data_IF_194621163711
#
_entry.id   IF_194621163711
#
_cell.length_a   1.000
_cell.length_b   1.000
_cell.length_c   1.000
_cell.angle_alpha   90.00
_cell.angle_beta   90.00
_cell.angle_gamma   90.00
#
_symmetry.space_group_name_H-M   'P 1'
#
loop_
_entity.id
_entity.type
_entity.pdbx_description
1 polymer ?
#
# COMPACT_ATOMS: atom_id res chain seq x y z
N UNK A 1 -59.81 56.49 -47.85
CA UNK A 1 -59.06 56.11 -48.44
C UNK A 1 -58.24 54.64 -47.58
N UNK A 2 -58.39 53.76 -48.72
CA UNK A 2 -57.41 52.59 -47.87
C UNK A 2 -55.51 52.15 -48.35
N UNK A 3 -55.31 52.28 -47.38
CA UNK A 3 -53.78 52.23 -48.13
C UNK A 3 -53.51 50.98 -48.68
N UNK A 4 -52.86 50.55 -49.58
CA UNK A 4 -52.30 48.90 -50.44
C UNK A 4 -51.20 48.34 -49.47
N UNK A 5 -52.15 47.43 -48.99
CA UNK A 5 -50.67 46.22 -48.40
C UNK A 5 -50.07 45.59 -49.22
N UNK A 6 -48.75 46.33 -49.44
CA UNK A 6 -47.27 46.54 -50.51
C UNK A 6 -46.99 44.82 -49.73
N UNK A 7 -47.58 43.48 -50.23
CA UNK A 7 -46.91 42.13 -50.10
C UNK A 7 -45.76 42.20 -51.33
N UNK A 8 -44.74 42.84 -50.85
CA UNK A 8 -43.80 42.80 -51.42
C UNK A 8 -42.98 41.14 -51.63
N UNK A 9 -42.35 40.00 -53.00
CA UNK A 9 -42.64 39.20 -52.98
C UNK A 9 -41.35 38.92 -52.41
N UNK A 10 -40.08 40.15 -52.33
CA UNK A 10 -39.00 39.61 -51.40
C UNK A 10 -39.02 39.28 -50.22
N UNK A 11 -39.91 40.39 -49.74
CA UNK A 11 -40.43 40.10 -47.88
C UNK A 11 -40.19 38.68 -47.64
N UNK A 12 -41.26 38.15 -48.92
CA UNK A 12 -41.99 36.38 -48.48
C UNK A 12 -40.57 35.17 -48.71
N UNK A 13 -39.76 35.41 -49.21
CA UNK A 13 -38.57 34.98 -49.61
C UNK A 13 -37.48 34.99 -48.40
N UNK A 14 -37.05 36.36 -47.85
CA UNK A 14 -36.33 36.49 -46.64
C UNK A 14 -37.05 36.21 -45.72
N UNK A 15 -38.05 36.36 -45.33
CA UNK A 15 -39.24 35.13 -44.33
C UNK A 15 -38.79 34.31 -44.74
N UNK A 16 -39.21 33.59 -45.72
CA UNK A 16 -38.78 32.10 -45.70
C UNK A 16 -37.71 31.10 -45.29
N UNK A 17 -36.52 31.83 -45.91
CA UNK A 17 -35.09 31.63 -45.85
C UNK A 17 -34.76 31.88 -44.00
N UNK A 18 -35.47 32.62 -43.44
CA UNK A 18 -35.45 32.93 -42.32
C UNK A 18 -35.40 31.83 -41.12
N UNK A 19 -37.29 31.74 -41.96
CA UNK A 19 -37.38 30.15 -41.07
C UNK A 19 -37.23 28.79 -41.30
N UNK A 20 -36.41 28.86 -42.31
CA UNK A 20 -35.86 27.03 -42.66
C UNK A 20 -34.58 27.61 -41.63
N UNK A 21 -33.81 28.24 -41.83
CA UNK A 21 -32.71 28.31 -41.08
C UNK A 21 -32.92 28.27 -39.66
N UNK A 22 -34.31 28.61 -39.26
CA UNK A 22 -34.81 27.85 -37.66
C UNK A 22 -35.04 27.04 -37.34
N UNK A 23 -35.79 26.85 -38.05
CA UNK A 23 -36.46 25.14 -38.24
C UNK A 23 -35.00 24.69 -38.35
N UNK A 24 -34.38 24.45 -38.79
CA UNK A 24 -32.70 23.85 -38.89
C UNK A 24 -31.61 23.72 -37.82
N UNK A 25 -31.79 25.33 -37.22
CA UNK A 25 -31.26 25.49 -35.60
C UNK A 25 -32.03 24.54 -34.77
N UNK A 26 -33.81 24.68 -34.56
CA UNK A 26 -34.30 23.54 -33.97
C UNK A 26 -33.89 22.60 -34.03
N UNK A 27 -34.13 21.56 -35.55
CA UNK A 27 -33.72 20.66 -35.24
C UNK A 27 -32.14 19.77 -34.99
N UNK A 28 -31.42 20.95 -34.84
CA UNK A 28 -29.85 20.13 -34.65
C UNK A 28 -30.24 20.62 -32.88
N UNK A 29 -30.81 21.35 -32.44
CA UNK A 29 -30.79 21.22 -30.61
C UNK A 29 -31.50 20.14 -30.30
N UNK A 30 -32.19 19.82 -31.24
CA UNK A 30 -33.43 18.95 -31.00
C UNK A 30 -32.54 17.46 -30.82
N UNK A 31 -31.79 17.15 -32.07
CA UNK A 31 -31.17 16.19 -32.11
C UNK A 31 -29.93 15.83 -31.22
N UNK A 32 -29.26 17.23 -30.72
CA UNK A 32 -28.20 17.05 -29.84
C UNK A 32 -28.83 16.77 -28.06
N UNK A 33 -30.05 17.46 -28.06
CA UNK A 33 -30.92 17.06 -26.88
C UNK A 33 -31.09 15.53 -27.12
N UNK A 34 -31.24 14.89 -27.75
CA UNK A 34 -31.68 13.35 -28.25
C UNK A 34 -30.40 12.57 -27.85
N UNK A 35 -29.90 13.35 -28.61
CA UNK A 35 -28.40 12.69 -27.92
C UNK A 35 -27.81 12.26 -26.64
N UNK A 36 -27.97 13.64 -25.68
CA UNK A 36 -27.68 13.58 -24.15
C UNK A 36 -28.59 12.90 -23.21
N UNK A 37 -30.15 12.63 -23.75
CA UNK A 37 -30.92 11.83 -23.21
C UNK A 37 -30.49 10.60 -23.86
N UNK A 38 -30.47 10.15 -24.71
CA UNK A 38 -29.68 8.70 -24.96
C UNK A 38 -28.49 8.75 -24.54
N UNK A 39 -27.34 8.87 -24.42
CA UNK A 39 -26.11 8.67 -23.73
C UNK A 39 -26.48 8.62 -21.97
N UNK A 40 -27.27 9.41 -21.50
CA UNK A 40 -27.82 9.39 -19.88
C UNK A 40 -28.93 8.36 -19.28
N UNK A 41 -29.45 7.78 -20.31
CA UNK A 41 -30.52 6.75 -20.24
C UNK A 41 -29.90 5.18 -20.65
N UNK A 42 -29.24 5.38 -21.91
CA UNK A 42 -28.73 4.35 -22.65
C UNK A 42 -27.37 3.53 -22.16
N UNK A 43 -26.43 4.70 -21.84
CA UNK A 43 -24.98 4.21 -22.70
C UNK A 43 -24.12 4.06 -20.71
N UNK A 44 -24.43 2.16 -20.90
CA UNK A 44 -23.79 1.46 -20.03
C UNK A 44 -22.61 1.74 -19.94
N UNK A 45 -21.48 2.61 -20.92
CA UNK A 45 -20.47 3.45 -21.05
C UNK A 45 -20.26 3.77 -19.83
N UNK A 46 -20.77 4.82 -19.58
CA UNK A 46 -20.90 6.18 -18.57
C UNK A 46 -20.77 5.23 -17.33
N UNK A 47 -21.57 4.24 -16.74
CA UNK A 47 -21.49 3.78 -15.33
C UNK A 47 -20.06 3.44 -15.01
N UNK A 48 -19.74 2.56 -16.65
CA UNK A 48 -18.12 1.60 -16.26
C UNK A 48 -17.18 2.30 -16.44
N UNK A 49 -17.24 3.56 -16.57
CA UNK A 49 -16.01 4.51 -17.20
C UNK A 49 -16.74 5.07 -16.06
N UNK A 50 -17.27 5.48 -15.14
CA UNK A 50 -17.31 6.16 -14.02
C UNK A 50 -16.74 5.35 -12.62
N UNK A 51 -17.35 3.68 -12.97
CA UNK A 51 -16.66 3.21 -11.89
C UNK A 51 -14.99 2.96 -11.97
N UNK A 52 -14.37 2.93 -12.93
CA UNK A 52 -13.34 2.61 -13.50
C UNK A 52 -12.54 3.62 -13.37
N UNK A 53 -13.21 5.07 -13.01
CA UNK A 53 -12.38 6.62 -12.49
C UNK A 53 -12.72 6.10 -11.24
N UNK A 54 -13.40 5.82 -10.80
CA UNK A 54 -13.62 6.06 -9.07
C UNK A 54 -12.30 4.76 -8.50
N UNK A 55 -12.02 3.99 -9.72
CA UNK A 55 -10.97 2.81 -8.52
C UNK A 55 -9.62 3.85 -9.56
N UNK A 56 -9.62 4.53 -10.09
CA UNK A 56 -8.47 4.90 -10.43
C UNK A 56 -7.83 6.31 -9.26
N UNK A 57 -8.94 7.24 -9.07
CA UNK A 57 -9.09 8.31 -8.34
C UNK A 57 -9.59 8.19 -6.30
N UNK A 58 -9.78 7.27 -6.22
CA UNK A 58 -9.56 6.17 -4.79
C UNK A 58 -9.17 5.22 -4.81
N UNK A 59 -9.03 5.21 -3.60
CA UNK A 59 -7.48 3.71 -3.00
C UNK A 59 -8.29 3.60 -1.08
N UNK A 60 -8.80 2.48 -1.24
CA UNK A 60 -8.92 2.13 0.13
C UNK A 60 -7.82 1.49 1.03
N UNK A 61 -7.53 2.08 1.89
CA UNK A 61 -6.29 1.94 2.34
C UNK A 61 -6.91 1.15 3.88
N UNK A 62 -6.20 0.30 4.32
CA UNK A 62 -6.11 -0.64 5.52
C UNK A 62 -5.43 -0.10 6.64
N UNK A 63 -5.56 0.45 7.54
CA UNK A 63 -5.05 1.09 8.63
C UNK A 63 -5.00 0.07 9.78
N UNK A 64 -3.75 -0.83 10.08
CA UNK A 64 -3.96 -1.90 10.78
C UNK A 64 -4.20 -1.78 12.31
N UNK A 65 -5.03 -2.27 12.86
CA UNK A 65 -5.05 -1.97 14.27
C UNK A 65 -3.82 -2.55 15.32
N UNK A 66 -3.26 -2.04 16.32
CA UNK A 66 -2.17 -2.09 17.09
C UNK A 66 -3.04 -3.87 18.08
N UNK A 67 -2.16 -4.82 18.12
CA UNK A 67 -1.80 -6.05 18.95
C UNK A 67 -2.13 -5.69 20.50
N UNK A 68 -2.54 -5.57 21.20
CA UNK A 68 -2.27 -5.74 22.63
C UNK A 68 -1.56 -6.35 23.35
N UNK A 69 -0.78 -6.02 24.40
CA UNK A 69 0.30 -6.85 24.86
C UNK A 69 0.04 -7.93 25.68
N UNK A 70 0.55 -8.82 26.10
CA UNK A 70 0.07 -10.17 27.40
C UNK A 70 1.50 -9.83 28.57
N UNK A 71 0.75 -9.39 29.40
CA UNK A 71 1.92 -9.22 30.30
C UNK A 71 1.68 -9.98 31.84
N UNK A 72 2.86 -9.85 32.50
CA UNK A 72 2.87 -10.26 33.86
C UNK A 72 1.92 -9.58 34.79
N UNK A 73 1.77 -10.37 36.43
CA UNK A 73 1.32 -9.68 37.13
C UNK A 73 1.67 -8.54 37.69
N UNK A 74 2.65 -8.24 37.27
CA UNK A 74 3.79 -6.61 37.68
C UNK A 74 4.24 -6.04 36.29
N UNK A 75 2.84 -5.96 35.84
CA UNK A 75 2.78 -5.36 34.12
C UNK A 75 4.22 -5.48 33.43
N UNK A 76 5.25 -6.51 33.36
CA UNK A 76 6.36 -6.80 32.48
C UNK A 76 5.56 -7.49 31.23
N UNK A 77 6.29 -7.11 30.06
CA UNK A 77 5.94 -7.68 28.89
C UNK A 77 6.05 -9.18 28.37
N UNK A 78 5.06 -10.08 28.83
CA UNK A 78 5.30 -11.45 27.97
C UNK A 78 5.24 -11.70 26.40
N UNK A 79 4.29 -10.89 25.87
CA UNK A 79 4.31 -10.69 24.47
C UNK A 79 3.95 -9.62 24.44
N UNK A 80 4.51 -8.70 23.02
CA UNK A 80 4.59 -7.60 22.32
C UNK A 80 4.41 -7.13 21.26
N UNK A 81 3.91 -6.41 20.78
CA UNK A 81 4.40 -6.28 19.44
C UNK A 81 5.18 -4.84 18.74
N UNK A 82 6.14 -5.20 18.19
CA UNK A 82 6.72 -4.49 17.10
C UNK A 82 6.41 -3.94 15.92
N UNK A 83 6.75 -2.57 15.61
CA UNK A 83 6.50 -2.71 14.08
C UNK A 83 7.76 -2.77 13.43
N UNK A 84 8.31 -3.18 12.03
CA UNK A 84 8.76 -3.48 11.22
C UNK A 84 8.55 -3.12 9.86
N UNK A 85 9.42 -2.01 9.24
CA UNK A 85 9.36 -1.82 7.70
C UNK A 85 10.07 -2.23 6.97
N UNK A 86 9.28 -2.59 5.88
CA UNK A 86 9.97 -2.99 5.09
C UNK A 86 9.29 -1.99 4.10
N UNK A 87 11.04 -1.10 3.09
CA UNK A 87 10.80 0.04 2.00
C UNK A 87 11.01 -0.99 0.98
N UNK A 88 9.97 -0.33 -0.01
CA UNK A 88 9.76 -0.89 -0.97
C UNK A 88 9.86 0.33 -2.11
N UNK A 89 10.67 -0.13 -3.25
CA UNK A 89 11.06 0.86 -4.39
C UNK A 89 9.59 1.06 -5.34
N UNK A 90 8.92 1.96 -6.06
CA UNK A 90 8.38 1.66 -7.25
C UNK A 90 9.88 2.31 -8.48
N UNK A 91 9.96 1.15 -8.70
CA UNK A 91 10.72 1.73 -10.07
C UNK A 91 9.75 2.19 -11.23
N UNK A 92 8.60 1.96 -11.55
CA UNK A 92 7.86 2.49 -12.22
C UNK A 92 7.53 3.67 -12.38
N UNK A 93 7.48 4.64 -11.43
CA UNK A 93 7.13 5.66 -10.57
C UNK A 93 8.08 6.76 -11.90
N UNK A 94 7.30 8.45 -11.83
CA UNK A 94 7.84 9.42 -12.81
C UNK A 94 8.87 9.91 -12.02
N UNK A 95 9.32 9.88 -10.98
CA UNK A 95 10.54 10.15 -10.32
C UNK A 95 11.84 9.79 -10.66
N UNK A 96 11.76 8.53 -11.48
CA UNK A 96 13.14 7.81 -12.55
C UNK A 96 12.76 8.10 -13.72
N UNK A 97 12.02 8.93 -14.31
CA UNK A 97 12.21 9.02 -15.74
C UNK A 97 13.69 9.23 -15.98
N UNK A 98 14.44 9.90 -15.92
CA UNK A 98 15.84 10.52 -16.04
C UNK A 98 16.83 9.25 -15.81
N UNK A 99 17.37 8.78 -16.51
CA UNK A 99 18.03 7.37 -16.25
C UNK A 99 19.60 7.86 -15.68
N UNK A 100 19.93 8.90 -16.02
CA UNK A 100 21.09 9.33 -15.87
C UNK A 100 21.25 10.06 -14.59
N UNK A 101 20.70 10.79 -13.76
CA UNK A 101 19.59 10.94 -12.36
C UNK A 101 19.55 9.52 -11.28
N UNK A 102 18.58 9.04 -11.90
CA UNK A 102 18.67 7.56 -11.31
C UNK A 102 19.78 6.71 -11.32
N UNK A 103 20.60 6.95 -12.13
CA UNK A 103 22.39 6.55 -12.09
C UNK A 103 22.93 6.98 -10.83
N UNK A 104 23.08 7.64 -11.54
CA UNK A 104 23.70 8.65 -10.28
C UNK A 104 23.32 8.53 -8.46
N UNK A 105 22.22 8.59 -8.29
CA UNK A 105 21.54 8.67 -6.75
C UNK A 105 21.20 7.36 -6.85
N UNK A 106 21.32 5.79 -7.68
CA UNK A 106 21.28 4.68 -7.21
C UNK A 106 22.66 4.43 -6.63
N UNK A 107 23.88 5.08 -7.47
CA UNK A 107 24.74 4.30 -6.94
C UNK A 107 25.47 4.96 -5.57
N UNK A 108 24.66 6.50 -4.97
CA UNK A 108 24.84 6.98 -4.20
C UNK A 108 24.20 6.35 -2.48
N UNK A 109 22.63 5.89 -2.98
CA UNK A 109 22.58 5.30 -2.19
C UNK A 109 22.98 3.71 -1.50
N UNK A 110 23.30 3.20 -2.94
CA UNK A 110 23.79 1.73 -2.75
C UNK A 110 24.98 1.84 -2.18
N UNK A 111 26.22 2.88 -1.80
CA UNK A 111 26.92 3.06 -1.23
C UNK A 111 26.80 3.20 0.66
N UNK A 112 25.66 3.98 0.95
CA UNK A 112 25.27 4.50 1.54
C UNK A 112 24.24 2.62 2.49
N UNK A 113 23.77 2.38 1.91
CA UNK A 113 23.11 1.11 2.02
C UNK A 113 24.28 -0.02 2.53
N UNK A 114 25.49 -0.15 1.42
CA UNK A 114 26.24 -1.23 2.28
C UNK A 114 27.27 -0.40 3.17
N UNK A 115 27.43 0.69 3.09
CA UNK A 115 28.28 1.07 4.73
C UNK A 115 27.64 0.80 5.83
N UNK A 116 25.98 0.82 5.28
CA UNK A 116 24.90 0.95 6.88
C UNK A 116 24.50 -0.65 7.37
N UNK A 117 24.35 -1.52 6.67
CA UNK A 117 23.65 -3.09 6.81
C UNK A 117 25.21 -3.93 6.70
N UNK A 118 26.31 -3.58 6.05
CA UNK A 118 27.42 -4.18 5.65
C UNK A 118 27.05 -5.46 5.39
N UNK A 119 25.83 -5.89 4.55
CA UNK A 119 25.73 -7.40 4.15
C UNK A 119 26.20 -7.44 2.49
N UNK A 120 26.24 -6.37 1.80
CA UNK A 120 26.56 -6.41 0.51
C UNK A 120 27.06 -5.65 0.46
N UNK A 121 28.02 -5.78 -1.10
CA UNK A 121 28.12 -4.82 -1.64
C UNK A 121 27.74 -3.91 -2.40
N UNK A 122 28.86 -2.29 -2.35
CA UNK A 122 27.61 -1.37 -3.05
C UNK A 122 26.84 -1.87 -4.35
N UNK A 123 28.18 -2.36 -4.99
CA UNK A 123 28.01 -2.66 -6.82
C UNK A 123 27.22 -3.62 -6.81
N UNK A 124 26.51 -4.56 -5.49
CA UNK A 124 25.27 -5.35 -6.07
C UNK A 124 24.24 -4.39 -5.85
N UNK A 125 24.62 -3.49 -4.75
CA UNK A 125 23.13 -2.94 -4.40
C UNK A 125 22.47 -1.81 -5.34
N UNK A 126 23.76 -1.42 -6.10
CA UNK A 126 23.41 -0.41 -7.11
C UNK A 126 22.89 -1.64 -8.72
N UNK A 127 23.53 -2.74 -8.97
CA UNK A 127 23.20 -3.89 -9.90
C UNK A 127 22.06 -3.73 -9.37
N UNK A 128 21.14 -4.36 -8.45
CA UNK A 128 20.06 -5.30 -8.26
C UNK A 128 18.63 -4.02 -8.41
N UNK A 129 19.13 -2.43 -8.14
CA UNK A 129 18.50 -1.33 -8.50
C UNK A 129 18.17 -1.37 -9.64
N UNK A 130 19.26 -1.33 -11.06
CA UNK A 130 19.03 -0.71 -12.32
C UNK A 130 18.53 -2.03 -12.65
N UNK A 131 19.03 -3.14 -12.10
CA UNK A 131 18.26 -4.71 -12.95
C UNK A 131 16.45 -4.49 -12.54
N UNK A 132 15.83 -4.08 -11.47
CA UNK A 132 14.28 -4.17 -11.08
C UNK A 132 14.05 -3.10 -11.95
N UNK A 133 14.93 -0.99 -12.28
CA UNK A 133 14.04 -0.71 -12.95
C UNK A 133 14.60 -0.62 -14.33
N UNK A 134 15.64 -1.85 -14.93
CA UNK A 134 15.21 -2.00 -16.50
C UNK A 134 14.47 -2.65 -16.75
N UNK A 135 14.06 -3.78 -15.53
CA UNK A 135 12.85 -4.45 -16.05
C UNK A 135 11.36 -4.17 -15.78
N UNK A 136 11.13 -2.83 -14.96
CA UNK A 136 9.26 -2.21 -14.88
C UNK A 136 9.68 -1.01 -15.54
N UNK A 137 10.66 -0.44 -15.94
CA UNK A 137 10.84 1.14 -16.73
C UNK A 137 11.36 0.34 -18.23
N UNK A 138 10.45 0.63 -18.84
CA UNK A 138 11.03 0.85 -20.82
C UNK A 138 10.67 1.43 -21.79
N UNK A 139 11.70 2.58 -22.13
CA UNK A 139 11.23 3.14 -23.39
C UNK A 139 11.46 2.91 -24.43
N UNK A 140 10.50 2.22 -25.37
CA UNK A 140 10.20 1.63 -26.48
C UNK A 140 10.03 2.82 -27.50
N UNK A 141 10.68 2.77 -28.60
CA UNK A 141 10.66 3.76 -30.14
C UNK A 141 9.71 2.66 -30.77
N UNK A 142 8.31 3.66 -30.94
CA UNK A 142 7.23 3.18 -31.65
C UNK A 142 7.14 3.32 -33.19
N UNK A 143 7.19 4.38 -33.48
CA UNK A 143 7.03 5.10 -34.75
C UNK A 143 7.46 6.28 -35.25
N UNK A 144 7.97 6.65 -36.19
CA UNK A 144 7.92 8.30 -36.39
C UNK A 144 6.75 8.31 -36.96
N UNK A 145 5.83 9.73 -36.33
CA UNK A 145 4.32 9.86 -37.09
C UNK A 145 4.58 11.09 -37.41
N UNK A 146 3.64 11.09 -38.34
CA UNK A 146 3.52 12.38 -38.84
C UNK A 146 2.93 13.61 -38.38
N UNK A 147 2.71 14.46 -37.61
CA UNK A 147 1.46 15.22 -37.00
C UNK A 147 1.18 16.40 -37.48
N UNK A 148 0.04 16.49 -38.01
CA UNK A 148 -0.32 18.03 -38.64
C UNK A 148 -0.37 19.07 -37.67
N UNK A 149 0.28 20.06 -38.29
CA UNK A 149 0.83 21.21 -37.37
C UNK A 149 -0.36 22.20 -36.45
N UNK A 150 -1.57 21.56 -37.25
CA UNK A 150 -2.76 22.31 -36.07
C UNK A 150 -3.79 21.12 -35.93
N UNK A 151 -4.69 21.33 -35.25
CA UNK A 151 -5.47 19.93 -34.60
C UNK A 151 -7.57 20.23 -35.09
N UNK A 152 -7.41 21.22 -35.71
CA UNK A 152 -8.55 21.54 -36.69
C UNK A 152 -8.98 20.98 -38.21
N UNK A 153 -9.91 20.61 -38.48
CA UNK A 153 -10.83 19.97 -39.19
C UNK A 153 -10.25 21.18 -40.94
N UNK A 154 -10.78 22.17 -40.46
CA UNK A 154 -10.62 23.45 -41.46
C UNK A 154 -8.63 23.92 -41.21
N UNK A 155 -8.17 23.79 -39.91
CA UNK A 155 -7.14 24.42 -39.94
C UNK A 155 -6.09 23.15 -40.79
N UNK A 156 -6.07 21.93 -41.07
CA UNK A 156 -5.25 21.06 -41.56
C UNK A 156 -6.23 20.84 -42.77
N UNK A 157 -7.21 21.49 -43.42
CA UNK A 157 -7.21 21.83 -44.88
C UNK A 157 -6.03 23.09 -45.10
N UNK A 158 -6.26 24.07 -44.26
CA UNK A 158 -5.45 25.19 -44.71
C UNK A 158 -3.95 25.29 -44.98
N UNK A 159 -3.36 24.27 -43.75
CA UNK A 159 -1.86 23.99 -43.76
C UNK A 159 -1.43 23.17 -44.83
N UNK A 160 -2.38 22.27 -45.54
CA UNK A 160 -2.27 21.36 -47.10
C UNK A 160 -2.30 22.62 -48.19
N UNK A 161 -3.27 23.37 -48.32
CA UNK A 161 -3.01 24.51 -49.58
C UNK A 161 -1.84 24.87 -49.29
N UNK A 162 -0.95 25.14 -48.09
CA UNK A 162 -0.22 25.97 -48.01
C UNK A 162 1.27 25.31 -48.33
N UNK A 163 0.77 24.24 -48.29
CA UNK A 163 2.83 23.07 -48.57
C UNK A 163 3.27 23.85 -46.86
N UNK A 164 2.78 23.76 -45.69
CA UNK A 164 3.37 23.70 -44.81
C UNK A 164 3.93 22.40 -44.41
N UNK A 165 4.83 22.09 -43.68
CA UNK A 165 5.99 20.81 -43.21
C UNK A 165 5.06 19.77 -41.84
N UNK A 166 4.83 18.60 -41.97
CA UNK A 166 4.38 18.18 -41.22
C UNK A 166 5.30 17.38 -40.27
N UNK A 167 4.94 18.45 -39.14
CA UNK A 167 5.96 17.64 -37.75
C UNK A 167 5.82 16.58 -37.92
N UNK A 168 7.43 15.60 -37.36
CA UNK A 168 7.62 14.53 -37.11
C UNK A 168 7.76 14.33 -35.78
N UNK A 169 6.92 13.62 -35.22
CA UNK A 169 6.78 13.42 -33.77
C UNK A 169 7.32 12.34 -33.78
N UNK A 170 8.32 12.01 -32.73
CA UNK A 170 8.77 10.13 -32.24
C UNK A 170 7.79 9.62 -31.51
N UNK A 171 7.36 8.88 -31.68
CA UNK A 171 6.25 8.07 -30.42
C UNK A 171 7.35 7.45 -30.02
N UNK A 172 7.16 7.47 -28.83
CA UNK A 172 7.62 6.66 -27.91
C UNK A 172 7.01 6.01 -26.78
N UNK A 173 6.79 4.95 -26.77
CA UNK A 173 5.92 3.68 -25.82
C UNK A 173 6.74 3.44 -24.80
N UNK A 174 6.44 3.98 -23.57
CA UNK A 174 6.55 4.09 -21.56
C UNK A 174 5.84 2.78 -21.36
N UNK A 175 6.64 1.63 -21.27
CA UNK A 175 5.86 0.47 -20.04
C UNK A 175 6.32 1.33 -19.00
N UNK A 176 5.26 0.99 -17.94
CA UNK A 176 5.67 1.28 -16.55
C UNK A 176 4.72 0.24 -15.58
N UNK A 177 5.79 -0.45 -14.99
CA UNK A 177 5.58 -1.54 -14.20
C UNK A 177 5.22 -1.28 -12.49
N UNK A 178 4.22 -0.58 -11.89
CA UNK A 178 4.22 0.21 -10.37
C UNK A 178 4.15 -0.58 -9.79
N UNK A 179 4.67 -2.05 -9.94
CA UNK A 179 4.94 -3.21 -8.66
C UNK A 179 5.66 -2.96 -8.04
N UNK A 180 5.28 -2.60 -6.59
CA UNK A 180 6.52 -2.06 -5.61
C UNK A 180 7.91 -3.55 -5.32
N UNK A 181 8.80 -3.15 -5.00
CA UNK A 181 9.66 -4.50 -4.79
C UNK A 181 10.73 -4.26 -3.80
N UNK A 182 10.90 -4.75 -3.04
CA UNK A 182 11.93 -4.88 -2.02
C UNK A 182 12.95 -4.25 -2.01
N UNK A 183 13.12 -3.12 -1.26
CA UNK A 183 14.90 -2.25 -1.64
C UNK A 183 15.68 -3.44 -1.04
N UNK A 184 15.67 -3.89 -0.17
CA UNK A 184 16.44 -4.62 0.87
C UNK A 184 15.84 -6.17 1.25
N UNK A 185 15.93 -7.37 1.69
CA UNK A 185 15.29 -8.41 1.89
C UNK A 185 14.79 -7.84 3.25
N UNK A 186 14.96 -7.19 4.19
CA UNK A 186 15.89 -6.83 5.84
C UNK A 186 14.36 -6.00 6.38
N UNK A 187 13.77 -6.17 7.46
CA UNK A 187 12.79 -4.84 7.97
C UNK A 187 13.78 -4.68 9.09
N UNK A 188 12.97 -3.34 8.75
CA UNK A 188 14.39 -2.32 9.89
C UNK A 188 12.88 -1.70 10.77
N UNK A 189 13.20 -1.07 11.79
CA UNK A 189 13.03 -0.36 12.70
C UNK A 189 12.66 0.52 12.71
N UNK A 190 11.78 1.92 13.35
CA UNK A 190 11.64 3.30 13.02
C UNK A 190 12.94 4.13 13.24
N UNK A 191 13.75 3.79 14.43
CA UNK A 191 15.23 4.29 14.53
C UNK A 191 15.87 4.34 13.17
N UNK A 192 15.95 2.78 12.72
CA UNK A 192 16.45 2.63 11.19
C UNK A 192 16.17 3.77 9.92
N UNK A 193 14.65 3.80 10.06
CA UNK A 193 13.97 4.13 9.38
C UNK A 193 14.55 5.83 9.28
N UNK A 194 14.42 6.28 10.16
CA UNK A 194 14.94 7.91 10.59
C UNK A 194 15.91 8.06 10.15
N UNK A 195 16.74 6.99 9.93
CA UNK A 195 18.18 7.45 9.45
C UNK A 195 18.44 7.26 7.78
N UNK A 196 17.74 6.11 7.48
CA UNK A 196 17.88 5.96 5.89
C UNK A 196 16.53 6.64 4.98
N UNK A 197 16.18 7.43 5.70
CA UNK A 197 15.15 8.25 5.39
C UNK A 197 15.89 9.12 4.54
N UNK A 198 17.17 9.84 5.28
CA UNK A 198 18.02 10.69 4.75
C UNK A 198 18.85 10.88 3.44
N UNK A 199 18.69 9.22 2.90
CA UNK A 199 19.62 8.92 1.74
C UNK A 199 18.84 9.28 0.60
N UNK A 200 19.97 9.49 -0.81
CA UNK A 200 18.97 9.42 -1.58
C UNK A 200 18.26 8.79 -2.38
N UNK A 201 17.34 9.20 -2.66
CA UNK A 201 16.35 8.66 -3.19
C UNK A 201 14.77 8.76 -2.08
N UNK A 202 15.52 8.28 -0.89
CA UNK A 202 14.65 7.81 0.24
C UNK A 202 14.03 9.01 0.96
N UNK A 203 14.79 10.29 0.41
CA UNK A 203 14.85 12.38 1.24
C UNK A 203 14.17 12.61 0.19
N UNK A 204 13.56 11.70 -0.97
CA UNK A 204 12.70 12.87 -2.41
C UNK A 204 11.63 12.42 -1.16
N UNK A 205 10.67 14.03 -1.32
CA UNK A 205 9.51 14.39 -0.31
C UNK A 205 8.47 14.12 -1.93
N UNK A 206 8.42 13.15 -2.83
CA UNK A 206 8.30 12.38 -3.93
C UNK A 206 7.04 11.36 -3.75
N UNK A 207 6.20 11.30 -2.51
CA UNK A 207 5.91 10.47 -1.90
C UNK A 207 5.07 8.63 -3.40
N UNK A 208 6.27 8.58 -4.22
CA UNK A 208 6.05 8.10 -5.43
C UNK A 208 7.05 6.96 -5.50
N UNK A 209 8.09 7.41 -5.55
CA UNK A 209 9.33 6.64 -5.60
C UNK A 209 9.25 5.34 -4.69
N UNK A 210 8.86 5.60 -3.40
CA UNK A 210 9.03 4.02 -2.54
C UNK A 210 7.59 4.56 -1.45
N UNK A 211 7.51 3.21 -1.10
CA UNK A 211 6.35 3.05 -0.12
C UNK A 211 6.90 2.41 1.43
N UNK A 212 6.67 2.54 2.33
CA UNK A 212 6.80 2.10 3.82
C UNK A 212 5.62 0.80 3.74
N UNK A 213 5.96 -0.79 3.91
CA UNK A 213 5.37 -1.53 4.68
C UNK A 213 5.30 -1.59 5.64
N UNK A 214 4.44 -1.50 6.80
CA UNK A 214 4.24 -1.67 7.56
C UNK A 214 3.97 -3.42 8.24
N UNK A 215 4.73 -3.42 9.36
CA UNK A 215 4.51 -5.09 9.63
C UNK A 215 4.42 -5.42 11.03
N UNK A 216 3.57 -5.72 11.55
CA UNK A 216 3.66 -5.95 12.84
C UNK A 216 4.37 -7.51 13.44
N UNK A 217 5.12 -7.30 13.94
CA UNK A 217 6.24 -8.09 14.64
C UNK A 217 5.90 -8.80 15.98
N UNK A 218 5.21 -10.13 16.35
CA UNK A 218 5.15 -10.71 17.71
C UNK A 218 6.53 -10.94 18.76
N UNK A 219 7.08 -10.13 19.42
CA UNK A 219 8.09 -10.62 20.00
C UNK A 219 7.35 -10.98 21.52
N UNK A 220 8.15 -11.92 21.66
CA UNK A 220 8.40 -12.90 22.97
C UNK A 220 9.84 -12.37 24.11
N UNK A 221 9.49 -11.22 24.88
CA UNK A 221 10.82 -10.35 25.57
C UNK A 221 11.44 -11.53 26.12
N UNK A 222 10.80 -12.42 27.14
CA UNK A 222 11.08 -13.48 28.18
C UNK A 222 11.66 -15.03 27.35
N UNK A 223 11.88 -14.58 26.12
CA UNK A 223 12.31 -16.07 25.80
C UNK A 223 11.50 -17.06 25.56
N UNK A 224 11.86 -18.06 25.96
CA UNK A 224 11.17 -19.41 26.21
C UNK A 224 10.50 -19.84 27.27
N UNK A 225 10.18 -18.86 28.31
CA UNK A 225 9.55 -18.58 29.83
C UNK A 225 8.05 -18.73 29.45
N UNK A 226 7.27 -19.30 30.20
CA UNK A 226 6.11 -19.64 29.76
C UNK A 226 5.22 -19.67 28.57
N UNK A 227 6.55 -19.78 27.18
CA UNK A 227 6.18 -20.24 26.02
C UNK A 227 4.83 -20.42 25.45
N UNK A 228 4.82 -21.59 26.11
CA UNK A 228 3.40 -22.97 25.79
C UNK A 228 2.59 -22.13 26.29
N UNK A 229 2.39 -21.59 27.48
CA UNK A 229 1.20 -20.67 27.69
C UNK A 229 0.97 -19.49 27.44
N UNK A 230 1.84 -18.94 26.62
CA UNK A 230 1.69 -17.52 26.04
C UNK A 230 1.09 -18.22 24.89
N UNK A 231 1.80 -19.21 23.98
CA UNK A 231 1.07 -19.63 22.86
C UNK A 231 1.55 -18.79 21.57
N UNK A 232 0.90 -19.02 20.51
CA UNK A 232 0.84 -18.00 19.06
C UNK A 232 -0.13 -18.09 18.89
N UNK A 233 -0.66 -17.51 17.56
CA UNK A 233 -1.48 -17.34 16.25
C UNK A 233 -0.21 -17.43 15.33
N UNK A 234 -0.46 -18.25 13.95
CA UNK A 234 -0.02 -18.43 12.89
C UNK A 234 0.17 -19.65 12.36
N UNK A 235 1.31 -19.60 11.02
CA UNK A 235 1.17 -20.89 10.49
C UNK A 235 1.94 -21.68 11.28
N UNK A 236 2.43 -21.82 12.83
CA UNK A 236 3.53 -22.64 13.14
C UNK A 236 2.22 -23.08 14.48
N UNK A 237 0.69 -22.97 13.79
CA UNK A 237 -0.01 -22.94 14.93
C UNK A 237 -0.60 -22.41 15.94
N UNK A 238 -2.01 -22.64 16.55
CA UNK A 238 -2.97 -21.99 17.48
C UNK A 238 -2.93 -22.53 18.38
N UNK A 239 -2.69 -22.00 19.24
CA UNK A 239 -2.55 -22.12 20.93
C UNK A 239 -2.13 -21.03 21.97
N UNK A 240 -2.51 -21.46 22.96
CA UNK A 240 -2.17 -20.86 24.14
C UNK A 240 -3.09 -19.32 24.40
N UNK A 241 -2.96 -18.39 25.76
CA UNK A 241 -3.35 -17.47 25.53
C UNK A 241 -3.61 -16.17 24.43
N UNK A 242 -2.73 -16.45 23.55
CA UNK A 242 -2.55 -15.74 22.60
C UNK A 242 -4.12 -16.09 21.18
N UNK A 243 -3.98 -17.34 21.72
CA UNK A 243 -5.28 -18.15 20.97
C UNK A 243 -6.92 -17.90 21.36
N UNK A 244 -6.72 -18.27 22.80
CA UNK A 244 -8.01 -18.10 23.71
C UNK A 244 -8.53 -16.72 23.35
N UNK A 245 -7.35 -15.53 23.90
CA UNK A 245 -7.98 -14.12 23.64
C UNK A 245 -7.48 -13.17 22.45
N UNK A 246 -7.65 -14.21 21.68
CA UNK A 246 -7.23 -13.70 20.01
C UNK A 246 -8.05 -12.02 20.06
N UNK A 247 -9.48 -12.46 20.08
CA UNK A 247 -10.37 -11.36 19.79
C UNK A 247 -10.66 -10.66 20.49
N UNK A 248 -9.68 -10.62 21.66
CA UNK A 248 -9.54 -9.07 22.65
C UNK A 248 -8.42 -8.87 22.24
N UNK A 249 -6.88 -8.94 21.84
CA UNK A 249 -5.90 -8.67 21.87
C UNK A 249 -5.94 -7.91 20.12
N UNK A 250 -6.21 -8.76 18.98
CA UNK A 250 -6.16 -8.22 17.91
C UNK A 250 -6.53 -6.77 17.32
N UNK A 251 -7.64 -5.90 18.06
CA UNK A 251 -8.53 -5.13 17.86
C UNK A 251 -8.77 -4.90 16.19
N UNK A 252 -9.41 -3.83 15.91
CA UNK A 252 -10.35 -3.86 14.42
C UNK A 252 -9.34 -2.66 13.79
N UNK A 253 -8.91 -3.25 12.43
CA UNK A 253 -8.32 -2.50 11.62
C UNK A 253 -9.52 -1.23 11.23
N UNK A 254 -8.66 -0.40 10.49
CA UNK A 254 -9.43 1.30 10.49
C UNK A 254 -9.35 0.93 8.93
N UNK A 255 -10.29 1.63 8.22
CA UNK A 255 -10.16 2.34 7.07
C UNK A 255 -10.09 3.96 6.33
N UNK A 256 -9.00 4.03 5.91
CA UNK A 256 -8.93 4.95 5.18
C UNK A 256 -9.29 4.94 3.65
N UNK A 257 -10.01 5.80 3.16
CA UNK A 257 -10.11 6.27 1.53
C UNK A 257 -9.46 7.29 0.88
N UNK A 258 -8.44 7.20 0.13
CA UNK A 258 -7.54 7.93 -0.10
C UNK A 258 -7.89 8.27 -1.53
N UNK A 259 -8.08 9.73 -1.78
CA UNK A 259 -8.12 10.36 -2.96
C UNK A 259 -6.94 10.88 -3.65
N UNK A 260 -6.16 10.52 -5.23
CA UNK A 260 -5.35 10.75 -5.37
C UNK A 260 -5.68 12.38 -6.47
N UNK A 261 -5.24 13.01 -5.43
CA UNK A 261 -5.10 14.22 -5.86
C UNK A 261 -4.00 14.85 -6.72
N UNK A 262 -3.18 14.14 -6.92
CA UNK A 262 -2.56 15.06 -8.25
C UNK A 262 -1.28 13.09 -8.52
N UNK A 263 -0.71 13.27 -9.73
CA UNK A 263 0.65 12.17 -10.53
C UNK A 263 1.22 11.19 -8.91
N UNK A 264 0.28 10.69 -8.02
CA UNK A 264 1.04 9.97 -7.09
C UNK A 264 0.81 10.96 -5.60
N UNK A 265 0.13 11.79 -5.22
CA UNK A 265 0.08 12.17 -4.16
C UNK A 265 -1.38 11.79 -4.05
N UNK A 266 -1.93 11.26 -2.73
CA UNK A 266 -3.35 10.33 -2.86
C UNK A 266 -3.10 11.38 -1.14
N UNK A 267 -4.14 12.20 -1.13
CA UNK A 267 -4.87 13.03 0.14
C UNK A 267 -6.54 11.91 0.78
N UNK A 268 -6.08 12.42 1.91
CA UNK A 268 -7.49 11.31 3.00
C UNK A 268 -8.47 12.11 2.36
N UNK A 269 -9.84 11.34 2.32
CA UNK A 269 -11.09 11.90 1.78
C UNK A 269 -12.01 12.62 3.01
N UNK A 270 -11.63 13.51 3.64
CA UNK A 270 -12.80 14.04 4.43
C UNK A 270 -14.21 13.75 4.29
N UNK A 271 -14.92 12.68 5.27
CA UNK A 271 -16.96 12.34 5.02
C UNK A 271 -16.87 11.17 3.91
N UNK A 272 -15.84 10.16 3.85
CA UNK A 272 -16.02 9.12 3.22
C UNK A 272 -16.07 7.86 4.15
N UNK A 273 -16.18 6.98 3.64
CA UNK A 273 -15.95 5.89 4.89
C UNK A 273 -15.29 5.12 5.12
N UNK A 274 -14.53 6.15 6.21
CA UNK A 274 -13.40 6.06 6.98
C UNK A 274 -13.66 5.78 8.36
N UNK A 275 -12.86 4.48 8.91
CA UNK A 275 -12.87 3.90 10.61
C UNK A 275 -11.62 4.49 10.62
N UNK A 276 -11.64 4.73 12.33
CA UNK A 276 -9.86 4.67 12.82
C UNK A 276 -10.17 3.62 13.39
N UNK A 277 -8.71 2.66 13.18
CA UNK A 277 -8.62 1.68 14.39
C UNK A 277 -8.21 1.23 15.75
N UNK A 278 -9.24 0.73 16.10
CA UNK A 278 -9.48 0.12 17.40
C UNK A 278 -8.78 -0.64 17.72
N UNK A 279 -7.70 -0.68 18.61
CA UNK A 279 -6.06 -1.35 18.97
C UNK A 279 -6.77 -2.35 20.22
N UNK A 280 -6.08 -3.24 19.91
CA UNK A 280 -6.40 -4.65 21.03
C UNK A 280 -6.00 -4.34 22.71
N UNK A 281 -6.58 -4.84 23.22
CA UNK A 281 -6.31 -4.66 24.56
C UNK A 281 -5.48 -5.10 25.07
N UNK A 282 -5.01 -4.92 26.14
CA UNK A 282 -3.68 -5.53 26.90
C UNK A 282 -4.19 -6.79 27.53
N UNK A 283 -3.46 -7.60 27.94
CA UNK A 283 -4.24 -8.98 28.78
C UNK A 283 -3.02 -9.12 30.12
N UNK A 284 -3.36 -8.63 31.25
CA UNK A 284 -2.76 -9.16 32.55
C UNK A 284 -3.09 -10.22 32.89
N UNK A 285 -2.11 -11.32 32.84
CA UNK A 285 -1.91 -12.46 33.31
C UNK A 285 -1.87 -12.39 34.91
N UNK A 286 -1.82 -13.71 35.79
CA UNK A 286 -1.24 -14.17 37.27
C UNK A 286 -0.05 -14.20 36.94
N UNK A 287 0.69 -14.92 35.63
CA UNK A 287 1.94 -15.42 36.12
C UNK A 287 3.03 -14.17 36.96
N UNK A 288 4.09 -14.83 37.60
CA UNK A 288 4.92 -14.07 38.29
C UNK A 288 6.13 -14.75 37.44
N UNK A 289 6.92 -13.19 37.28
CA UNK A 289 8.31 -13.67 36.23
C UNK A 289 9.60 -14.56 36.83
N UNK A 290 9.69 -14.15 38.35
CA UNK A 290 10.27 -14.75 39.22
C UNK A 290 10.35 -16.44 39.62
N UNK A 291 8.84 -16.34 39.40
CA UNK A 291 8.12 -17.79 40.12
C UNK A 291 8.65 -18.25 38.80
N UNK A 292 8.20 -18.03 37.82
CA UNK A 292 8.30 -18.42 36.33
C UNK A 292 9.90 -18.66 36.13
N UNK A 293 10.62 -18.17 36.26
CA UNK A 293 11.81 -18.56 36.03
C UNK A 293 12.51 -19.77 37.12
N UNK A 294 12.09 -19.47 38.15
CA UNK A 294 12.86 -20.26 39.85
C UNK A 294 12.11 -21.59 38.91
N UNK A 295 10.72 -21.99 38.73
CA UNK A 295 9.93 -23.22 38.75
C UNK A 295 10.58 -23.62 37.23
N UNK A 296 10.80 -23.00 36.10
CA UNK A 296 11.55 -23.27 34.80
C UNK A 296 13.05 -24.26 35.21
N UNK A 297 13.69 -23.45 35.56
CA UNK A 297 15.18 -24.09 36.32
C UNK A 297 14.86 -24.97 37.26
N UNK A 298 14.04 -24.99 37.98
CA UNK A 298 13.85 -26.39 38.90
C UNK A 298 13.67 -27.55 38.29
N UNK A 299 12.64 -26.97 37.23
CA UNK A 299 12.12 -28.64 36.57
C UNK A 299 13.31 -28.99 35.27
N UNK A 300 13.90 -28.04 34.74
CA UNK A 300 14.80 -28.30 33.99
C UNK A 300 15.93 -29.27 34.55
N UNK A 301 16.41 -28.74 36.55
CA UNK A 301 17.51 -29.73 36.85
C UNK A 301 17.13 -30.69 37.11
N UNK A 302 15.46 -31.00 37.02
CA UNK A 302 15.31 -32.50 37.82
C UNK A 302 14.91 -33.27 36.20
N UNK A 303 14.47 -32.73 35.61
CA UNK A 303 14.63 -33.58 34.51
C UNK A 303 16.01 -34.07 33.89
N UNK A 304 17.22 -33.23 33.70
CA UNK A 304 18.39 -33.63 33.60
C UNK A 304 18.85 -34.54 34.09
N UNK A 305 18.97 -34.46 36.04
CA UNK A 305 19.13 -35.74 36.67
C UNK A 305 18.37 -36.70 36.43
N UNK A 306 17.33 -37.24 36.22
CA UNK A 306 16.48 -37.40 35.78
C UNK A 306 16.84 -38.70 34.51
N UNK A 307 17.12 -37.71 33.56
CA UNK A 307 17.17 -38.58 32.07
C UNK A 307 15.74 -38.18 31.56
N UNK A 308 14.50 -37.69 32.10
CA UNK A 308 13.09 -37.65 31.63
C UNK A 308 13.06 -36.90 30.28
N UNK A 309 11.44 -37.58 29.71
CA UNK A 309 11.58 -37.02 28.53
C UNK A 309 10.70 -35.40 28.55
N UNK A 310 10.06 -35.11 29.51
CA UNK A 310 9.46 -33.92 29.56
C UNK A 310 8.80 -34.15 31.32
N UNK A 311 8.34 -32.92 31.41
CA UNK A 311 7.70 -32.49 32.82
C UNK A 311 6.94 -31.15 32.81
N UNK A 312 6.53 -31.21 33.82
CA UNK A 312 5.69 -30.00 34.04
C UNK A 312 5.88 -29.23 35.69
N UNK A 313 5.80 -28.10 35.67
CA UNK A 313 5.80 -27.55 37.19
C UNK A 313 4.64 -26.66 37.25
N UNK A 314 3.79 -26.51 38.35
CA UNK A 314 2.74 -25.60 38.58
C UNK A 314 3.43 -25.12 40.12
N UNK A 315 2.73 -23.88 39.94
CA UNK A 315 2.88 -23.01 41.18
C UNK A 315 1.27 -22.07 41.25
N UNK A 316 0.50 -22.51 42.24
CA UNK A 316 -0.72 -21.73 42.47
C UNK A 316 -0.46 -21.20 43.94
N UNK A 317 -1.18 -19.64 44.26
CA UNK A 317 -1.31 -19.57 45.27
C UNK A 317 -2.03 -19.67 45.84
N UNK A 318 -2.47 -20.15 47.12
CA UNK A 318 -3.69 -21.06 47.44
C UNK A 318 -4.99 -20.37 48.04
N UNK A 319 -4.74 -19.17 48.02
CA UNK A 319 -5.35 -18.01 48.82
C UNK A 319 -6.82 -17.60 47.52
N UNK A 320 -5.80 -17.71 46.47
CA UNK A 320 -7.04 -17.29 45.43
C UNK A 320 -7.30 -18.08 44.48
N UNK A 321 -6.30 -19.45 43.84
CA UNK A 321 -6.03 -20.06 43.11
C UNK A 321 -5.42 -19.73 41.64
N UNK A 322 -5.00 -18.22 41.70
CA UNK A 322 -4.13 -17.79 40.56
C UNK A 322 -2.78 -18.39 40.63
N UNK A 323 -2.73 -19.09 39.05
CA UNK A 323 -1.33 -20.01 39.17
C UNK A 323 0.00 -18.63 38.12
N UNK A 324 0.68 -18.52 39.24
CA UNK A 324 2.37 -17.97 39.34
C UNK A 324 2.88 -18.55 38.70
N UNK A 325 2.73 -19.82 38.33
CA UNK A 325 3.99 -19.83 36.95
C UNK A 325 3.69 -21.01 36.78
N UNK A 326 3.79 -21.77 35.40
CA UNK A 326 3.53 -23.08 34.49
C UNK A 326 4.48 -23.27 33.63
N UNK A 327 5.62 -23.76 34.05
CA UNK A 327 6.72 -24.67 33.23
C UNK A 327 6.50 -26.07 32.59
N UNK A 328 6.50 -26.17 31.17
CA UNK A 328 5.96 -27.25 30.25
C UNK A 328 7.30 -27.54 29.76
N UNK A 329 8.27 -28.41 30.01
CA UNK A 329 9.68 -28.56 29.37
C UNK A 329 9.83 -29.43 28.86
N UNK A 330 10.01 -29.77 27.37
CA UNK A 330 10.30 -31.29 26.65
C UNK A 330 11.77 -31.38 26.31
N UNK A 331 12.17 -32.33 26.10
CA UNK A 331 13.56 -32.65 25.66
C UNK A 331 13.23 -32.63 24.02
N UNK A 332 13.91 -31.53 23.20
CA UNK A 332 14.44 -31.54 22.13
C UNK A 332 15.14 -32.70 21.43
N UNK A 333 15.21 -32.45 20.31
CA UNK A 333 16.26 -33.20 19.02
C UNK A 333 17.24 -33.47 19.33
N UNK A 334 17.94 -31.77 20.01
CA UNK A 334 18.94 -31.77 20.18
C UNK A 334 19.83 -31.95 21.87
N UNK A 335 18.84 -32.63 22.42
CA UNK A 335 19.00 -32.79 23.91
C UNK A 335 18.44 -32.12 24.86
N UNK A 336 18.45 -30.79 24.15
CA UNK A 336 18.56 -29.43 25.77
C UNK A 336 16.74 -29.78 26.22
N UNK A 337 16.14 -29.10 26.99
CA UNK A 337 14.77 -29.13 27.15
C UNK A 337 14.68 -27.60 26.80
N UNK A 338 12.86 -27.41 26.64
CA UNK A 338 12.45 -26.25 26.10
C UNK A 338 10.98 -26.42 25.92
N UNK A 339 10.43 -25.18 26.18
CA UNK A 339 8.97 -25.08 26.54
C UNK A 339 8.36 -25.50 24.83
N UNK A 340 8.39 -26.45 24.33
CA UNK A 340 7.54 -26.61 22.67
C UNK A 340 6.51 -27.31 22.86
N UNK A 341 5.96 -26.97 21.58
CA UNK A 341 4.51 -28.06 21.57
C UNK A 341 4.97 -29.40 20.81
N UNK A 342 4.53 -30.03 22.08
CA UNK A 342 4.38 -31.67 21.20
C UNK A 342 3.36 -31.83 20.73
#
# INVERSE_FOLDING_TARGET
MPQPKENSPIKRDILFRVHLLYAAFVLIAALVFARLIWVQLFSSEVAYNAERLEGRIFTDEIIPARRGNILTRDGEPLATSLFRYQVEMDYGSPGFDSLRTFREQSDSLAKLLALYFRDKSAAAYAQAMQREHTRRYRVTYRKDTLVPRSEGGLARWWDRMRGEEVLTVKLYDTLRDHTPVALFPREIDYTEWQTLRRYPILNWNMGMTYRLRERDERVYPQGELARRTIGQVGDKGNYGVEYVLRDVLEGRDGKARRQRIARGFYGRVVGGDNSEPEDGLDVVTTLDLEMQDVADRALRRQLEAQNALWGTALVMEVATGDLLAMANLSRTKSGAYAEVKN
#
